data_IF_099753903764
#
_entry.id   IF_099753903764
#
_cell.length_a   1.000
_cell.length_b   1.000
_cell.length_c   1.000
_cell.angle_alpha   90.00
_cell.angle_beta   90.00
_cell.angle_gamma   90.00
#
_symmetry.space_group_name_H-M   'P 1'
#
loop_
_entity.id
_entity.type
_entity.pdbx_description
1 polymer ?
#
# COMPACT_ATOMS: atom_id res chain seq x y z
N UNK A 1 -7.63 5.95 -14.22
CA UNK A 1 -6.85 5.47 -15.49
C UNK A 1 -7.13 3.97 -15.57
N UNK A 2 -7.52 3.39 -17.15
CA UNK A 2 -8.02 2.29 -17.10
C UNK A 2 -7.47 0.97 -16.47
N UNK A 3 -8.05 0.55 -15.22
CA UNK A 3 -7.50 -0.58 -14.00
C UNK A 3 -7.20 -1.78 -15.13
N UNK A 4 -8.01 -1.93 -16.15
CA UNK A 4 -8.19 -3.06 -17.18
C UNK A 4 -6.76 -3.53 -17.73
N UNK A 5 -5.42 -2.15 -18.07
CA UNK A 5 -4.24 -2.28 -18.49
C UNK A 5 -3.42 -3.23 -17.45
N UNK A 6 -4.00 -3.38 -16.59
CA UNK A 6 -3.28 -4.50 -15.21
C UNK A 6 -3.72 -5.78 -15.03
N UNK A 7 -2.62 -6.77 -14.94
CA UNK A 7 -2.88 -8.02 -14.74
C UNK A 7 -4.13 -7.90 -13.30
N UNK A 8 -5.24 -8.09 -13.55
CA UNK A 8 -5.95 -8.10 -12.54
C UNK A 8 -7.17 -9.73 -12.48
N UNK A 9 -8.20 -9.65 -11.48
CA UNK A 9 -8.88 -10.33 -11.65
C UNK A 9 -10.20 -10.23 -11.01
N UNK A 10 -11.77 -10.46 -11.29
CA UNK A 10 -12.42 -9.98 -11.02
C UNK A 10 -13.13 -11.57 -10.19
N UNK A 11 -13.34 -10.93 -8.96
CA UNK A 11 -14.56 -12.08 -8.38
C UNK A 11 -15.32 -11.27 -7.91
N UNK A 12 -16.26 -12.46 -7.96
CA UNK A 12 -17.82 -12.35 -7.28
C UNK A 12 -18.50 -13.35 -6.99
N UNK A 13 -19.43 -12.95 -5.91
CA UNK A 13 -20.62 -14.28 -5.17
C UNK A 13 -21.61 -13.57 -4.65
N UNK A 14 -22.64 -13.55 -5.54
CA UNK A 14 -24.08 -12.85 -5.27
C UNK A 14 -23.65 -10.98 -5.74
N UNK A 15 -23.94 -10.15 -5.05
CA UNK A 15 -23.96 -9.13 -4.89
C UNK A 15 -22.45 -8.30 -4.53
N UNK A 16 -21.59 -9.57 -4.36
CA UNK A 16 -20.00 -8.83 -3.72
C UNK A 16 -19.24 -9.11 -5.10
N UNK A 17 -18.63 -7.74 -5.42
CA UNK A 17 -17.44 -7.79 -6.29
C UNK A 17 -15.88 -7.42 -5.74
N UNK A 18 -15.35 -7.75 -6.08
CA UNK A 18 -14.15 -7.67 -5.89
C UNK A 18 -12.83 -7.33 -7.19
N UNK A 19 -12.02 -6.78 -6.96
CA UNK A 19 -10.78 -6.26 -7.82
C UNK A 19 -9.68 -6.69 -7.54
N UNK A 20 -8.92 -7.55 -7.78
CA UNK A 20 -7.40 -8.01 -7.45
C UNK A 20 -6.44 -7.95 -8.08
N UNK A 21 -5.26 -7.29 -8.23
CA UNK A 21 -4.23 -7.37 -8.92
C UNK A 21 -3.39 -8.09 -8.19
N UNK A 22 -2.35 -8.86 -9.21
CA UNK A 22 -1.80 -9.76 -8.95
C UNK A 22 -0.61 -9.73 -10.05
N UNK A 23 0.74 -9.76 -9.75
CA UNK A 23 2.16 -9.90 -10.57
C UNK A 23 2.84 -8.65 -9.75
N UNK A 24 4.05 -9.09 -10.08
CA UNK A 24 5.00 -8.11 -9.13
C UNK A 24 6.11 -7.42 -10.41
N UNK A 25 6.25 -8.03 -11.42
CA UNK A 25 6.61 -7.10 -12.71
C UNK A 25 5.96 -6.30 -13.21
N UNK A 26 4.53 -6.59 -13.80
CA UNK A 26 3.86 -5.34 -14.71
C UNK A 26 2.63 -5.48 -13.43
N UNK A 27 2.72 -5.13 -12.39
CA UNK A 27 1.61 -4.66 -11.56
C UNK A 27 1.15 -3.78 -11.63
N UNK A 28 0.08 -3.31 -11.06
CA UNK A 28 -0.86 -1.97 -10.50
C UNK A 28 0.56 -1.07 -9.83
N UNK A 29 0.98 -1.96 -9.00
CA UNK A 29 1.98 -0.93 -8.24
C UNK A 29 3.55 -1.40 -7.96
N UNK A 30 4.18 -0.81 -7.61
CA UNK A 30 6.04 -1.36 -8.48
C UNK A 30 7.00 -0.50 -7.62
N UNK A 31 6.44 0.61 -6.12
CA UNK A 31 7.07 0.76 -5.54
C UNK A 31 7.16 0.32 -4.39
N UNK A 32 8.12 0.57 -3.48
CA UNK A 32 8.65 -0.51 -2.13
C UNK A 32 7.93 0.10 -0.85
N UNK A 33 7.02 1.15 -0.88
CA UNK A 33 6.41 1.38 0.29
C UNK A 33 5.16 0.48 0.93
N UNK A 34 4.67 -0.14 0.00
CA UNK A 34 3.48 -1.02 0.67
C UNK A 34 3.78 -2.34 0.25
N UNK A 35 3.28 -3.46 0.78
CA UNK A 35 3.19 -4.72 0.24
C UNK A 35 1.95 -4.99 -0.87
N UNK A 36 2.79 -5.72 -1.98
CA UNK A 36 1.81 -5.64 -3.26
C UNK A 36 0.33 -6.98 -3.08
N UNK A 37 0.75 -7.68 -1.91
CA UNK A 37 0.18 -8.76 -1.87
C UNK A 37 -1.30 -8.67 -1.47
N UNK A 38 -1.48 -7.87 -0.86
CA UNK A 38 -2.55 -6.80 -0.17
C UNK A 38 -3.46 -5.77 -1.18
N UNK A 39 -3.30 -5.71 -2.35
CA UNK A 39 -3.93 -4.89 -3.63
C UNK A 39 -5.54 -5.22 -4.12
N UNK A 40 -6.18 -4.80 -3.20
CA UNK A 40 -7.56 -4.69 -3.75
C UNK A 40 -8.32 -3.59 -4.45
N UNK A 41 -8.17 -3.52 -5.89
CA UNK A 41 -8.26 -2.54 -6.23
C UNK A 41 -9.73 -1.67 -6.27
N UNK A 42 -10.75 -2.36 -6.02
CA UNK A 42 -12.22 -2.01 -5.08
C UNK A 42 -12.68 -2.93 -4.55
N UNK A 43 -13.62 -2.62 -3.59
CA UNK A 43 -14.55 -3.96 -3.43
C UNK A 43 -16.09 -3.00 -3.07
N UNK A 44 -16.98 -3.72 -3.46
CA UNK A 44 -18.46 -3.27 -3.76
C UNK A 44 -19.20 -4.58 -2.99
N UNK A 45 -20.28 -4.36 -2.27
CA UNK A 45 -21.72 -4.93 -1.71
C UNK A 45 -23.08 -4.36 -1.95
N UNK A 46 -23.91 -5.31 -2.86
CA UNK A 46 -25.43 -4.63 -3.23
C UNK A 46 -25.24 -2.81 -3.39
N UNK A 47 -24.31 -2.57 -4.23
CA UNK A 47 -24.55 -1.34 -4.76
C UNK A 47 -23.52 -0.14 -4.25
N UNK A 48 -22.97 -0.36 -3.23
CA UNK A 48 -21.99 -0.07 -2.09
C UNK A 48 -20.60 -0.14 -2.79
N UNK A 49 -19.97 0.69 -2.73
CA UNK A 49 -18.67 0.96 -3.15
C UNK A 49 -17.71 1.21 -1.76
N UNK A 50 -16.91 0.16 -1.09
CA UNK A 50 -15.97 0.66 0.37
C UNK A 50 -14.83 1.30 0.00
N UNK A 51 -14.38 1.24 -0.87
CA UNK A 51 -12.88 1.61 -1.32
C UNK A 51 -12.58 1.16 -3.18
N UNK A 52 -12.05 2.30 -3.41
CA UNK A 52 -11.31 2.36 -4.92
C UNK A 52 -10.36 3.07 -5.27
N UNK A 53 -10.06 3.40 -6.32
CA UNK A 53 -9.07 3.94 -7.24
C UNK A 53 -9.69 5.10 -6.57
N UNK A 54 -8.78 6.40 -5.89
CA UNK A 54 -8.49 7.08 -5.28
C UNK A 54 -8.44 8.60 -6.11
N UNK A 55 -7.35 7.98 -6.66
CA UNK A 55 -6.41 8.84 -7.69
C UNK A 55 -6.40 9.21 -9.50
N UNK A 56 -6.95 9.94 -9.92
CA UNK A 56 -6.61 10.09 -11.60
C UNK A 56 -5.15 10.26 -12.26
N UNK A 57 -4.24 10.62 -11.16
CA UNK A 57 -3.00 10.98 -11.63
C UNK A 57 -2.50 9.52 -11.07
N UNK A 58 -1.67 8.46 -11.68
CA UNK A 58 -1.14 7.22 -11.63
C UNK A 58 -0.06 6.89 -12.22
N UNK A 59 1.03 6.93 -11.17
CA UNK A 59 2.67 6.19 -11.89
C UNK A 59 2.44 5.18 -10.91
N UNK A 60 2.82 4.03 -11.35
CA UNK A 60 3.31 2.66 -10.98
C UNK A 60 4.52 2.14 -9.79
N UNK A 61 5.44 3.60 -10.04
CA UNK A 61 6.74 3.55 -9.41
C UNK A 61 6.60 4.92 -8.31
N UNK A 62 5.38 5.92 -8.19
CA UNK A 62 5.52 7.00 -7.44
C UNK A 62 5.06 6.09 -5.76
N UNK A 63 5.27 6.34 -4.75
CA UNK A 63 4.99 5.23 -3.58
C UNK A 63 3.97 5.78 -3.05
N UNK A 64 2.94 6.65 -3.62
CA UNK A 64 1.53 6.88 -3.30
C UNK A 64 0.57 6.56 -3.87
N UNK A 65 0.79 6.07 -5.38
CA UNK A 65 0.37 5.74 -6.42
C UNK A 65 -0.48 3.96 -5.95
N UNK A 66 -0.42 3.85 -4.92
CA UNK A 66 -1.39 2.51 -4.47
C UNK A 66 -3.04 2.54 -4.16
N UNK A 67 -3.31 1.46 -3.83
CA UNK A 67 -4.74 1.62 -3.50
C UNK A 67 -5.62 0.14 -2.90
N UNK A 68 -6.51 0.41 -2.38
CA UNK A 68 -6.80 -1.14 -1.39
C UNK A 68 -6.42 -0.91 0.06
N UNK A 69 -6.79 -1.89 0.78
CA UNK A 69 -6.16 -2.34 2.12
C UNK A 69 -4.57 -2.72 2.07
N UNK A 70 -3.91 -2.18 1.94
CA UNK A 70 -2.68 -2.44 2.03
C UNK A 70 -1.84 -2.10 3.46
N UNK A 71 -0.94 -3.20 3.46
CA UNK A 71 0.03 -3.13 4.55
C UNK A 71 1.44 -1.95 4.02
N UNK A 72 1.84 -1.27 5.62
CA UNK A 72 2.81 -1.20 4.94
C UNK A 72 3.90 -2.03 5.89
N UNK A 73 5.03 -1.77 5.17
CA UNK A 73 6.25 -3.13 5.97
C UNK A 73 6.66 -2.54 7.26
N UNK A 74 6.72 -3.00 8.10
CA UNK A 74 7.18 -3.42 9.30
C UNK A 74 8.19 -4.16 9.91
N UNK A 75 9.43 -3.69 11.04
CA UNK A 75 9.75 -4.97 11.97
C UNK A 75 9.23 -5.44 12.38
N UNK A 76 9.80 -6.84 13.41
CA UNK A 76 8.73 -7.45 14.16
C UNK A 76 8.40 -6.91 15.49
N UNK A 77 8.81 -6.00 15.89
CA UNK A 77 8.30 -4.94 16.78
C UNK A 77 7.16 -4.19 16.80
N UNK A 78 7.06 -3.75 15.11
CA UNK A 78 5.53 -2.56 14.78
C UNK A 78 6.47 -1.59 13.88
N UNK A 79 7.32 -1.33 14.58
CA UNK A 79 8.46 -0.38 14.01
C UNK A 79 8.58 -0.03 12.51
N UNK A 80 9.02 1.20 12.32
CA UNK A 80 9.87 1.37 10.94
C UNK A 80 11.21 0.94 11.13
N UNK A 81 11.58 0.36 9.99
CA UNK A 81 13.20 -0.26 10.79
C UNK A 81 14.03 0.71 10.97
N UNK A 82 14.73 -0.19 11.90
CA UNK A 82 15.27 0.25 13.04
C UNK A 82 15.34 1.60 14.21
N UNK A 83 13.84 1.82 14.12
CA UNK A 83 13.39 2.86 14.73
C UNK A 83 13.20 2.34 16.56
N UNK A 84 13.03 1.46 16.77
CA UNK A 84 13.13 1.44 18.34
C UNK A 84 14.51 0.99 18.91
N UNK A 85 15.32 0.29 17.93
CA UNK A 85 17.22 0.71 18.22
C UNK A 85 17.31 1.58 18.28
N UNK A 86 17.00 2.74 17.62
CA UNK A 86 17.68 4.02 18.40
C UNK A 86 17.00 5.05 18.95
N UNK A 87 18.17 5.60 19.73
CA UNK A 87 18.26 6.71 20.60
C UNK A 87 17.44 8.05 20.25
N UNK A 88 16.98 8.82 20.81
CA UNK A 88 15.89 10.15 20.24
C UNK A 88 17.43 10.76 19.67
N UNK A 89 16.99 11.34 18.17
CA UNK A 89 17.70 11.62 17.53
C UNK A 89 19.08 11.20 16.54
N UNK A 90 18.67 9.91 17.27
CA UNK A 90 18.82 8.56 16.42
C UNK A 90 18.24 8.50 14.58
N UNK A 91 19.05 7.98 13.54
CA UNK A 91 18.48 7.85 12.26
C UNK A 91 17.83 6.81 11.97
N UNK A 92 17.12 6.09 11.48
CA UNK A 92 16.70 4.89 10.97
C UNK A 92 16.04 5.06 9.79
N UNK A 93 15.06 3.99 9.16
CA UNK A 93 14.67 4.17 7.94
C UNK A 93 13.44 3.37 7.87
N UNK A 94 12.62 4.30 6.43
CA UNK A 94 10.92 4.21 6.38
C UNK A 94 10.98 3.87 5.25
N UNK A 95 10.22 2.04 4.77
CA UNK A 95 10.72 2.02 3.41
C UNK A 95 9.15 2.89 2.47
N UNK A 96 10.13 3.42 1.36
CA UNK A 96 9.28 4.10 0.34
C UNK A 96 9.19 5.95 1.22
N UNK A 97 9.82 5.91 1.95
CA UNK A 97 10.02 7.57 2.39
C UNK A 97 11.57 8.00 2.84
N UNK A 98 12.38 6.81 2.85
CA UNK A 98 13.48 7.71 3.06
C UNK A 98 14.30 7.25 4.90
N UNK A 99 15.50 8.02 5.20
CA UNK A 99 15.45 8.20 6.37
C UNK A 99 14.88 9.08 7.13
N UNK A 100 15.06 9.48 8.54
CA UNK A 100 14.29 9.67 9.35
C UNK A 100 15.05 9.78 10.60
N UNK A 101 15.07 11.02 11.13
CA UNK A 101 15.28 11.21 12.95
C UNK A 101 14.08 11.22 13.81
N UNK A 102 14.66 10.12 14.65
CA UNK A 102 13.43 9.97 15.89
C UNK A 102 13.73 11.08 16.63
N UNK A 103 12.39 11.87 16.70
CA UNK A 103 12.03 12.76 18.16
C UNK A 103 12.60 12.23 19.63
N UNK A 104 12.44 13.54 20.00
CA UNK A 104 12.47 13.57 22.02
C UNK A 104 11.01 13.30 22.11
N UNK A 105 10.71 12.12 22.68
CA UNK A 105 9.41 12.19 23.38
C UNK A 105 9.29 12.76 24.34
N UNK A 106 8.75 13.98 24.41
CA UNK A 106 8.54 14.67 26.40
C UNK A 106 7.05 13.98 26.29
N UNK A 107 6.72 12.52 27.50
CA UNK A 107 6.12 13.00 28.31
C UNK A 107 5.26 13.24 29.41
#
# INVERSE_FOLDING_TARGET
>A
MPLDDYFNALLSNGDMQYLFFYRAQNGYYRASRFDRSGIVGCGSYSGHTFFGEWSHNYDPLANNSITGPVEEFHSDDGGALGCNEVRPRGLFVRLGFGVFRKIETFL
#
